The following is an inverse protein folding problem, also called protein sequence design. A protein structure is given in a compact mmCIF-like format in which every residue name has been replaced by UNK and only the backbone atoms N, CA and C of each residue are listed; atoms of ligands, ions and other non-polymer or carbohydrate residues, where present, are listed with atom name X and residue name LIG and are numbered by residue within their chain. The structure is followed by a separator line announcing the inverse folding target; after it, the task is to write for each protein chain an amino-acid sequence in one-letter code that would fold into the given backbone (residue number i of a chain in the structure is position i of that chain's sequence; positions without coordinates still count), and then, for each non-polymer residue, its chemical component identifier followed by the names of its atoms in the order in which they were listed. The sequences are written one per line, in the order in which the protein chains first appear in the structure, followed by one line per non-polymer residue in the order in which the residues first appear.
data_IF_922304796128
#
_entry.id   IF_922304796128
#
_cell.length_a   1.000
_cell.length_b   1.000
_cell.length_c   1.000
_cell.angle_alpha   90.00
_cell.angle_beta   90.00
_cell.angle_gamma   90.00
#
_symmetry.space_group_name_H-M   'P 1'
#
loop_
_entity.id
_entity.type
_entity.pdbx_description
1 polymer ?
#
# COMPACT_ATOMS: atom_id res chain seq x y z
N UNK A 1 13.42 -5.87 -9.92
CA UNK A 1 13.54 -4.28 -11.04
C UNK A 1 12.77 -3.32 -9.76
N UNK A 2 11.65 -3.65 -8.85
CA UNK A 2 11.31 -2.91 -7.99
C UNK A 2 12.55 -2.68 -7.03
N UNK A 3 12.79 -1.87 -5.89
CA UNK A 3 13.38 -1.39 -5.37
C UNK A 3 12.19 -1.25 -3.61
N UNK A 4 11.56 -0.57 -3.37
CA UNK A 4 10.54 -0.32 -2.63
C UNK A 4 9.12 -0.10 -3.05
N UNK A 5 8.32 -0.23 -1.78
CA UNK A 5 7.01 0.38 -1.84
C UNK A 5 7.15 1.96 -1.57
N UNK A 6 6.82 3.19 -2.56
CA UNK A 6 7.14 4.47 -2.65
C UNK A 6 6.25 4.82 -2.38
N UNK A 7 4.77 5.07 -2.36
CA UNK A 7 3.82 5.78 -2.40
C UNK A 7 2.69 5.09 -2.08
N UNK A 8 1.42 5.76 -1.88
CA UNK A 8 0.20 5.46 -1.86
C UNK A 8 -0.40 6.04 -2.38
N UNK A 9 -1.69 6.50 -3.31
CA UNK A 9 -2.31 7.08 -3.80
C UNK A 9 -3.79 6.86 -3.65
N UNK A 10 -4.45 8.41 -2.60
CA UNK A 10 -6.33 8.48 -2.26
C UNK A 10 -6.96 9.37 -2.78
N UNK A 11 -7.85 8.81 -3.75
CA UNK A 11 -8.58 10.00 -3.73
C UNK A 11 -9.06 10.77 -2.37
N UNK A 12 -9.21 11.98 -2.66
CA UNK A 12 -10.02 12.69 -1.15
C UNK A 12 -10.78 13.53 -2.25
N UNK A 13 -11.92 14.49 -1.29
CA UNK A 13 -12.14 15.31 -1.51
C UNK A 13 -11.86 16.44 -1.11
N UNK A 14 -11.11 16.34 -0.15
CA UNK A 14 -10.19 17.92 0.93
C UNK A 14 -9.20 17.24 1.21
N UNK A 15 -8.19 17.44 0.18
CA UNK A 15 -7.02 18.01 0.10
C UNK A 15 -6.26 18.16 1.47
N UNK A 16 -6.60 19.45 1.94
CA UNK A 16 -6.25 20.26 2.80
C UNK A 16 -6.63 19.42 4.53
N UNK A 17 -7.58 18.89 3.97
CA UNK A 17 -7.99 17.97 5.44
C UNK A 17 -6.89 16.95 5.54
N UNK A 18 -6.90 16.13 4.48
CA UNK A 18 -5.80 14.93 4.39
C UNK A 18 -4.90 15.91 4.86
N UNK A 19 -4.59 16.10 4.61
CA UNK A 19 -2.73 16.72 4.33
C UNK A 19 -2.43 17.09 6.21
N UNK A 20 -3.80 17.83 6.78
CA UNK A 20 -3.42 17.83 8.07
C UNK A 20 -3.77 17.02 9.21
N UNK A 21 -4.42 15.91 8.77
CA UNK A 21 -5.02 14.48 9.61
C UNK A 21 -3.85 13.65 9.33
N UNK A 22 -2.72 13.92 8.18
CA UNK A 22 -1.43 13.40 8.17
C UNK A 22 -0.66 13.92 9.08
N UNK A 23 -0.37 15.28 8.90
CA UNK A 23 0.65 15.61 9.78
C UNK A 23 -0.01 15.61 11.71
N UNK A 24 -1.23 15.74 11.57
CA UNK A 24 -1.44 14.81 13.26
C UNK A 24 -1.31 14.04 13.79
N UNK A 25 -1.69 12.65 12.63
CA UNK A 25 -1.46 11.21 13.12
C UNK A 25 -0.25 10.86 12.91
N UNK A 26 0.41 11.22 11.72
CA UNK A 26 2.07 10.38 11.55
C UNK A 26 3.08 11.60 11.43
N UNK A 27 2.74 12.77 11.89
CA UNK A 27 4.24 13.84 12.03
C UNK A 27 4.27 14.16 9.78
N UNK A 28 3.36 14.18 9.36
CA UNK A 28 3.86 14.00 7.97
C UNK A 28 3.97 15.23 7.78
N UNK A 29 4.70 15.29 6.65
CA UNK A 29 5.35 17.12 6.13
C UNK A 29 4.78 17.55 4.98
N UNK A 30 4.74 18.37 4.25
CA UNK A 30 4.29 18.77 2.97
C UNK A 30 5.31 18.32 1.72
N UNK A 31 5.18 17.99 1.06
CA UNK A 31 6.44 17.28 0.03
C UNK A 31 6.07 18.19 -1.71
N UNK A 32 5.08 18.36 -1.54
CA UNK A 32 4.56 19.26 -3.40
C UNK A 32 3.12 19.25 -3.47
N UNK A 33 3.24 19.91 -4.75
CA UNK A 33 1.80 20.25 -5.52
C UNK A 33 2.24 19.78 -6.86
N UNK A 34 1.14 19.04 -7.34
CA UNK A 34 1.32 18.67 -8.74
C UNK A 34 0.34 18.64 -9.62
N UNK A 35 -0.03 18.32 -11.10
CA UNK A 35 -0.88 17.80 -11.32
C UNK A 35 -0.56 16.60 -12.47
N UNK A 36 -1.02 15.83 -12.48
CA UNK A 36 -0.92 14.29 -13.23
C UNK A 36 -2.06 14.44 -14.54
N UNK A 37 -1.72 14.67 -15.68
CA UNK A 37 -2.60 14.67 -16.88
C UNK A 37 -2.82 13.19 -17.16
N UNK A 38 -2.16 12.00 -16.95
CA UNK A 38 -2.56 10.64 -16.96
C UNK A 38 -4.37 10.41 -16.22
N UNK A 39 -3.95 10.85 -14.87
CA UNK A 39 -5.10 10.50 -14.37
C UNK A 39 -5.80 11.66 -13.91
N UNK A 40 -5.89 12.93 -14.38
CA UNK A 40 -6.80 14.34 -15.07
C UNK A 40 -7.01 14.71 -13.67
N UNK A 41 -6.13 14.65 -12.89
CA UNK A 41 -6.15 15.06 -10.96
C UNK A 41 -5.10 16.15 -10.66
N UNK A 42 -5.65 16.52 -9.71
CA UNK A 42 -4.15 17.36 -8.53
C UNK A 42 -4.17 17.12 -7.55
N UNK A 43 -2.83 16.98 -7.07
CA UNK A 43 -1.83 15.69 -6.24
C UNK A 43 -1.23 16.76 -5.28
N UNK A 44 -1.90 17.09 -4.25
CA UNK A 44 -1.06 17.26 -3.00
C UNK A 44 -0.60 15.67 -2.40
N UNK A 45 1.26 16.05 -2.56
CA UNK A 45 1.81 14.74 -1.71
C UNK A 45 2.41 15.59 -0.54
N UNK A 46 2.23 14.78 0.56
CA UNK A 46 2.86 14.58 2.14
C UNK A 46 3.62 13.03 2.26
N UNK A 47 5.05 13.83 2.82
CA UNK A 47 5.78 12.77 3.39
C UNK A 47 5.70 12.17 4.40
N UNK A 48 5.42 11.11 5.38
CA UNK A 48 5.23 10.51 6.34
C UNK A 48 6.92 9.08 6.22
N UNK A 49 7.56 9.24 6.98
CA UNK A 49 8.23 8.66 7.02
C UNK A 49 9.37 8.53 5.99
N UNK A 50 9.83 7.31 5.00
CA UNK A 50 10.39 7.68 3.47
C UNK A 50 9.57 7.35 2.90
N UNK A 51 8.35 7.16 2.94
CA UNK A 51 7.10 7.11 1.77
C UNK A 51 6.47 8.60 1.75
N UNK A 52 5.82 8.54 0.63
CA UNK A 52 4.99 9.28 0.31
C UNK A 52 3.29 9.69 0.48
N UNK A 53 2.50 10.31 0.51
CA UNK A 53 0.86 10.00 0.26
C UNK A 53 0.24 11.04 -0.68
N UNK A 54 0.08 10.81 -1.85
CA UNK A 54 -0.41 11.40 -2.90
C UNK A 54 -2.12 11.83 -2.70
N UNK A 55 -2.84 12.43 -2.26
CA UNK A 55 -4.06 12.91 -2.35
C UNK A 55 -4.37 13.58 -3.39
N UNK A 56 -5.13 12.93 -4.48
CA UNK A 56 -5.83 12.87 -5.85
C UNK A 56 -7.10 13.76 -5.69
N UNK A 57 -7.12 14.60 -6.02
CA UNK A 57 -8.75 15.18 -6.54
C UNK A 57 -8.69 15.50 -8.13
N UNK A 58 -9.78 14.87 -8.26
CA UNK A 58 -10.08 15.02 -9.88
C UNK A 58 -10.49 16.71 -10.44
N UNK A 59 -9.11 16.58 -11.94
CA UNK A 59 -9.49 18.31 -12.68
C UNK A 59 -10.19 18.30 -13.54
N UNK A 60 -10.59 16.65 -13.65
CA UNK A 60 -11.91 16.82 -14.90
C UNK A 60 -12.13 15.30 -15.56
N UNK A 61 -12.88 15.24 -16.12
CA UNK A 61 -13.27 13.54 -16.50
C UNK A 61 -11.92 12.71 -17.07
N UNK A 62 -11.82 11.45 -16.61
CA UNK A 62 -10.75 10.60 -16.45
C UNK A 62 -10.71 9.50 -15.56
N UNK A 63 -9.81 9.13 -15.05
CA UNK A 63 -9.84 7.79 -14.45
C UNK A 63 -9.61 7.91 -12.78
N UNK A 64 -9.15 9.15 -12.23
CA UNK A 64 -9.84 8.98 -10.73
C UNK A 64 -11.07 9.81 -10.54
N UNK A 65 -11.35 10.81 -11.69
CA UNK A 65 -12.69 11.17 -11.75
C UNK A 65 -13.92 9.95 -11.80
N UNK A 66 -13.81 9.29 -12.30
CA UNK A 66 -14.74 8.06 -12.69
C UNK A 66 -14.36 6.84 -11.70
N UNK A 67 -13.09 6.63 -11.16
CA UNK A 67 -13.49 6.34 -9.61
C UNK A 67 -13.96 6.72 -8.63
N UNK A 68 -13.57 7.85 -8.73
CA UNK A 68 -14.25 8.65 -7.79
C UNK A 68 -15.90 8.77 -7.32
N UNK A 69 -16.60 8.90 -8.67
CA UNK A 69 -17.65 8.84 -8.94
C UNK A 69 -18.40 7.50 -8.65
N UNK A 70 -17.51 6.32 -8.77
CA UNK A 70 -17.63 4.99 -8.20
C UNK A 70 -17.89 4.75 -7.03
N UNK A 71 -16.31 5.06 -6.16
CA UNK A 71 -16.71 4.42 -5.45
C UNK A 71 -16.01 5.61 -3.84
N UNK A 72 -16.29 6.69 -4.33
CA UNK A 72 -16.01 8.26 -3.34
C UNK A 72 -14.21 8.38 -2.95
N UNK A 73 -14.39 8.53 -1.83
CA UNK A 73 -12.95 8.61 -0.99
C UNK A 73 -12.64 6.95 -0.83
N UNK A 74 -10.73 6.96 -0.83
CA UNK A 74 -10.28 6.00 -0.70
C UNK A 74 -9.15 5.57 -1.48
N UNK A 75 -8.33 4.73 -1.04
CA UNK A 75 -7.01 3.75 -1.60
C UNK A 75 -7.10 3.71 -3.38
N UNK A 76 -6.65 4.60 -3.76
CA UNK A 76 -6.88 4.26 -5.16
C UNK A 76 -5.82 3.44 -6.42
N UNK A 77 -4.21 3.87 -5.93
CA UNK A 77 -3.34 3.87 -6.51
C UNK A 77 -1.95 3.03 -5.73
N UNK A 78 -1.03 2.60 -6.08
CA UNK A 78 0.54 2.24 -5.87
C UNK A 78 1.74 2.89 -6.55
N UNK A 79 2.41 3.36 -6.04
CA UNK A 79 3.42 4.35 -6.47
C UNK A 79 4.63 2.66 -6.02
N UNK A 80 5.86 2.01 -6.75
CA UNK A 80 6.81 1.59 -6.68
C UNK A 80 7.92 2.25 -7.14
N UNK A 81 9.20 2.31 -6.44
CA UNK A 81 10.25 2.71 -7.10
C UNK A 81 11.41 1.81 -7.78
N UNK A 82 12.28 2.10 -8.93
CA UNK A 82 12.91 1.75 -9.45
C UNK A 82 14.44 2.58 -9.86
N UNK A 83 15.47 1.75 -9.77
CA UNK A 83 16.59 2.34 -10.05
C UNK A 83 16.75 2.67 -11.06
N UNK A 84 16.39 2.47 -11.90
CA UNK A 84 16.18 3.02 -13.42
C UNK A 84 14.97 2.78 -14.15
N UNK A 85 14.14 3.74 -14.49
CA UNK A 85 12.51 3.99 -14.82
C UNK A 85 12.96 3.64 -16.72
N UNK A 86 14.00 3.97 -17.16
CA UNK A 86 13.95 3.53 -18.51
C UNK A 86 13.91 2.13 -18.91
N UNK A 87 14.84 1.64 -17.66
CA UNK A 87 15.02 -0.21 -17.89
C UNK A 87 14.08 -0.23 -17.91
N UNK A 88 12.99 -0.12 -17.01
CA UNK A 88 11.75 -0.40 -16.24
C UNK A 88 10.40 0.22 -18.01
N UNK A 89 10.60 1.24 -18.00
CA UNK A 89 10.16 1.33 -19.44
C UNK A 89 9.95 0.30 -21.23
N UNK A 90 11.55 0.06 -21.34
CA UNK A 90 11.61 -0.77 -21.77
C UNK A 90 11.43 -2.56 -21.46
N UNK A 91 11.53 -2.84 -20.64
CA UNK A 91 10.87 -3.96 -19.87
C UNK A 91 9.15 -4.39 -20.08
N UNK A 92 8.31 -3.10 -20.07
CA UNK A 92 7.21 -3.12 -19.98
C UNK A 92 6.86 -3.04 -21.06
N UNK A 93 7.53 -2.29 -22.31
CA UNK A 93 7.72 -2.52 -23.65
C UNK A 93 7.85 -4.08 -24.32
N UNK A 94 8.59 -4.70 -23.96
CA UNK A 94 8.69 -6.41 -23.87
C UNK A 94 7.59 -7.24 -24.02
N UNK A 95 7.38 -6.73 -22.81
CA UNK A 95 6.23 -7.45 -22.01
C UNK A 95 4.70 -7.22 -22.59
N UNK A 96 5.04 -6.01 -23.41
CA UNK A 96 3.37 -5.63 -23.83
C UNK A 96 2.47 -5.07 -22.75
N UNK A 97 3.21 -4.44 -21.67
CA UNK A 97 2.20 -3.86 -20.68
C UNK A 97 1.97 -2.60 -21.23
N UNK A 98 1.05 -1.86 -21.30
CA UNK A 98 0.22 -0.42 -21.49
C UNK A 98 1.18 0.40 -20.64
N UNK A 99 1.63 1.56 -20.79
CA UNK A 99 2.11 2.41 -19.52
C UNK A 99 2.31 3.88 -20.58
N UNK A 100 1.91 4.64 -19.90
CA UNK A 100 2.20 6.30 -20.12
C UNK A 100 3.11 7.25 -19.53
N UNK A 101 4.15 7.55 -19.78
CA UNK A 101 5.48 8.33 -19.55
C UNK A 101 5.31 9.87 -19.05
N UNK A 102 5.21 10.15 -17.41
CA UNK A 102 5.22 11.69 -16.95
C UNK A 102 5.98 11.86 -16.48
N UNK A 103 6.50 13.21 -16.36
CA UNK A 103 7.23 13.75 -15.30
C UNK A 103 8.29 12.89 -14.40
N UNK A 104 9.08 12.03 -15.53
CA UNK A 104 10.05 10.73 -15.36
C UNK A 104 9.37 9.79 -14.50
N UNK A 105 8.23 8.95 -14.72
CA UNK A 105 7.61 7.98 -13.76
C UNK A 105 6.64 7.72 -14.91
N UNK A 106 6.67 6.25 -14.89
CA UNK A 106 5.42 5.71 -15.84
C UNK A 106 4.38 5.18 -14.63
N UNK A 107 3.14 5.51 -15.85
CA UNK A 107 1.71 4.98 -15.19
C UNK A 107 1.10 3.84 -15.69
N UNK A 108 0.88 3.20 -14.95
CA UNK A 108 0.11 1.96 -15.32
C UNK A 108 -1.67 1.95 -14.92
N UNK A 109 -2.09 1.90 -15.38
CA UNK A 109 -3.90 1.50 -15.63
C UNK A 109 -3.93 0.55 -14.36
N UNK A 110 -5.51 0.39 -14.02
CA UNK A 110 -5.73 -0.72 -13.22
C UNK A 110 -5.02 -2.36 -14.01
N UNK A 111 -4.78 -2.22 -15.19
CA UNK A 111 -4.58 -3.31 -15.69
C UNK A 111 -5.52 -4.93 -15.64
N UNK A 112 -4.91 -6.08 -15.56
CA UNK A 112 -5.60 -7.00 -15.22
C UNK A 112 -6.54 -7.53 -13.58
N UNK A 113 -5.72 -6.66 -12.99
CA UNK A 113 -5.51 -7.17 -11.78
C UNK A 113 -5.88 -5.69 -10.38
N UNK A 114 -6.53 -4.48 -11.29
CA UNK A 114 -7.44 -3.64 -10.45
C UNK A 114 -6.16 -2.69 -9.39
N UNK A 115 -5.22 -2.36 -9.93
CA UNK A 115 -4.15 -2.16 -9.23
C UNK A 115 -3.55 -1.01 -10.11
N UNK A 116 -3.82 0.28 -10.34
CA UNK A 116 -3.23 1.62 -10.59
C UNK A 116 -2.15 1.30 -10.16
N UNK A 117 -1.56 1.64 -10.93
CA UNK A 117 0.46 1.19 -10.58
C UNK A 117 1.27 3.13 -10.95
N UNK A 118 2.31 3.33 -10.60
CA UNK A 118 2.77 4.59 -10.76
C UNK A 118 4.95 3.96 -10.42
N UNK A 119 5.53 3.69 -11.08
CA UNK A 119 7.27 3.38 -11.02
C UNK A 119 7.71 4.67 -10.84
N UNK A 120 8.24 5.10 -10.01
CA UNK A 120 9.17 6.42 -9.31
C UNK A 120 10.69 5.63 -9.51
N UNK A 121 11.63 6.70 -9.41
CA UNK A 121 12.99 6.48 -9.61
C UNK A 121 13.32 6.54 -8.09
N UNK A 122 14.11 5.91 -7.83
CA UNK A 122 14.45 5.46 -6.58
C UNK A 122 15.12 7.03 -5.89
N UNK A 123 14.67 7.64 -4.90
CA UNK A 123 15.19 8.62 -3.95
C UNK A 123 15.13 8.37 -2.39
N UNK A 124 16.94 8.66 -2.43
CA UNK A 124 17.02 8.99 -1.07
C UNK A 124 16.11 9.97 -0.14
N UNK A 125 15.45 9.77 0.61
CA UNK A 125 14.64 10.74 1.62
C UNK A 125 15.04 10.72 2.84
N UNK A 126 14.92 11.84 3.45
CA UNK A 126 14.86 12.05 4.81
C UNK A 126 13.57 11.43 5.63
N UNK A 127 13.81 10.72 6.67
CA UNK A 127 12.39 10.31 7.82
C UNK A 127 11.95 11.35 7.92
N UNK A 128 10.89 11.58 7.93
CA UNK A 128 9.75 12.78 9.30
C UNK A 128 8.40 11.56 9.56
N UNK A 129 8.64 12.56 10.79
CA UNK A 129 7.30 11.81 11.61
C UNK A 129 7.49 10.75 11.96
N UNK A 130 6.29 10.13 12.55
CA UNK A 130 6.24 8.71 13.69
C UNK A 130 6.41 7.76 12.43
N UNK A 131 6.18 7.48 11.50
CA UNK A 131 6.16 6.16 10.84
C UNK A 131 7.33 6.01 10.28
N UNK A 132 7.75 5.10 9.97
CA UNK A 132 9.19 4.73 8.97
C UNK A 132 8.84 4.47 7.80
N UNK A 133 7.84 3.60 7.26
CA UNK A 133 7.34 3.78 5.50
C UNK A 133 6.78 2.74 5.89
N UNK A 134 5.69 2.87 4.15
CA UNK A 134 4.70 1.69 3.78
C UNK A 134 5.79 0.76 3.08
N UNK A 135 5.40 -0.40 3.42
CA UNK A 135 6.13 -1.61 3.13
C UNK A 135 5.46 -2.65 1.87
N UNK A 136 3.56 -2.29 2.09
CA UNK A 136 2.89 -3.32 1.74
C UNK A 136 1.41 -2.89 1.13
N UNK A 137 0.78 -3.16 0.24
CA UNK A 137 -0.04 -3.29 -0.14
C UNK A 137 -1.02 -4.51 -0.24
N UNK A 138 -2.45 -5.11 -0.24
CA UNK A 138 -3.10 -5.93 0.10
C UNK A 138 -3.86 -5.57 -1.27
N UNK A 139 -3.60 -6.72 -2.54
CA UNK A 139 -4.37 -6.71 -3.76
C UNK A 139 -5.68 -8.28 -3.50
N UNK A 140 -6.98 -7.98 -3.32
CA UNK A 140 -7.85 -9.53 -3.49
C UNK A 140 -7.86 -9.69 -4.43
N UNK A 141 -7.59 -10.78 -5.05
CA UNK A 141 -7.90 -11.34 -6.63
C UNK A 141 -8.60 -12.76 -6.86
N UNK A 142 -8.87 -12.75 -8.03
CA UNK A 142 -10.01 -14.16 -8.18
C UNK A 142 -8.91 -15.54 -8.36
N UNK A 143 -7.95 -15.47 -8.76
CA UNK A 143 -6.83 -16.32 -8.39
C UNK A 143 -5.38 -15.63 -8.31
N UNK A 144 -4.95 -15.63 -7.23
CA UNK A 144 -3.62 -15.37 -6.38
C UNK A 144 -2.64 -16.33 -6.86
N UNK A 145 -2.70 -17.08 -7.84
CA UNK A 145 -0.91 -18.00 -8.29
C UNK A 145 -1.34 -17.08 -9.74
N UNK A 146 -2.08 -17.37 -10.40
CA UNK A 146 -2.17 -16.28 -12.01
C UNK A 146 -1.75 -14.97 -11.72
N UNK A 147 -2.49 -14.07 -10.54
CA UNK A 147 -1.86 -12.69 -10.04
C UNK A 147 -0.40 -12.68 -9.58
N UNK A 148 -0.30 -13.74 -8.99
CA UNK A 148 1.82 -13.78 -9.10
C UNK A 148 2.13 -13.86 -10.34
N UNK A 149 1.78 -14.70 -10.72
CA UNK A 149 2.76 -14.87 -12.03
C UNK A 149 2.25 -13.55 -13.01
N UNK A 150 1.53 -12.99 -13.41
CA UNK A 150 1.19 -11.78 -14.06
C UNK A 150 2.21 -10.33 -13.45
N UNK A 151 2.55 -10.36 -11.91
CA UNK A 151 3.42 -9.61 -11.30
C UNK A 151 4.64 -10.22 -11.41
N UNK A 152 5.34 -10.88 -11.34
CA UNK A 152 6.52 -11.29 -11.36
C UNK A 152 6.81 -10.80 -13.01
N UNK A 153 5.78 -11.59 -14.13
CA UNK A 153 6.25 -10.91 -15.28
C UNK A 153 6.11 -9.30 -15.47
N UNK A 154 5.20 -8.70 -14.80
CA UNK A 154 5.01 -6.90 -15.36
C UNK A 154 6.19 -6.30 -14.67
N UNK A 155 6.13 -6.53 -13.16
CA UNK A 155 7.39 -6.06 -12.51
C UNK A 155 8.72 -6.50 -12.34
N UNK A 156 9.29 -7.74 -12.79
CA UNK A 156 10.40 -8.72 -12.85
C UNK A 156 10.31 -8.81 -11.57
N UNK A 157 9.66 -9.79 -10.67
CA UNK A 157 9.77 -10.23 -9.43
C UNK A 157 10.33 -11.42 -9.39
N UNK A 158 11.30 -11.87 -8.80
CA UNK A 158 11.75 -13.06 -8.44
C UNK A 158 10.50 -13.81 -7.20
N UNK A 159 10.62 -14.79 -7.81
CA UNK A 159 9.28 -16.17 -6.89
C UNK A 159 10.48 -16.59 -6.11
N UNK A 160 11.48 -16.51 -6.00
CA UNK A 160 12.22 -17.55 -4.77
C UNK A 160 12.13 -16.42 -3.27
N UNK A 161 11.76 -15.76 -3.67
CA UNK A 161 11.50 -14.66 -2.64
C UNK A 161 10.28 -14.31 -2.10
N UNK A 162 9.52 -14.80 -2.53
CA UNK A 162 8.00 -15.12 -1.93
C UNK A 162 7.38 -15.75 -0.91
N UNK A 163 6.96 -15.68 0.00
CA UNK A 163 6.40 -16.05 1.06
C UNK A 163 4.88 -16.40 0.89
N UNK A 164 4.22 -17.41 1.14
CA UNK A 164 3.02 -18.15 0.78
C UNK A 164 2.07 -17.51 1.94
N UNK A 165 1.06 -17.41 2.26
CA UNK A 165 0.20 -16.69 3.26
C UNK A 165 -0.97 -17.74 3.53
N UNK A 166 -1.67 -17.61 4.39
CA UNK A 166 -3.16 -17.99 4.76
C UNK A 166 -3.43 -18.03 5.86
N UNK A 167 -4.91 -17.57 5.99
CA UNK A 167 -5.36 -17.16 7.37
C UNK A 167 -6.72 -18.09 7.11
N UNK A 168 -7.16 -19.09 7.68
CA UNK A 168 -8.76 -19.40 8.31
C UNK A 168 -9.73 -18.50 8.89
N UNK A 169 -9.29 -17.66 9.97
CA UNK A 169 -9.79 -16.59 10.77
C UNK A 169 -10.26 -15.42 9.83
N UNK A 170 -9.70 -14.86 9.00
CA UNK A 170 -9.59 -13.53 8.22
C UNK A 170 -10.30 -14.16 6.64
N UNK A 171 -10.24 -15.63 6.05
CA UNK A 171 -10.83 -16.22 4.97
C UNK A 171 -10.14 -15.96 3.79
N UNK A 172 -8.60 -16.14 3.74
CA UNK A 172 -7.45 -16.11 2.67
C UNK A 172 -6.71 -16.64 2.61
N UNK A 173 -6.22 -17.17 1.31
CA UNK A 173 -4.69 -17.14 0.94
C UNK A 173 -4.21 -16.44 -0.21
N UNK A 174 -2.51 -16.94 -0.04
CA UNK A 174 -2.12 -15.99 -1.10
C UNK A 174 -0.72 -16.15 -1.29
N UNK A 175 0.04 -15.00 -1.27
CA UNK A 175 1.35 -15.03 -1.36
C UNK A 175 1.94 -13.11 -0.53
N UNK A 176 3.10 -12.90 -0.42
CA UNK A 176 3.99 -12.00 0.24
C UNK A 176 5.15 -11.67 -1.17
N UNK A 177 4.78 -11.03 -2.17
CA UNK A 177 6.10 -11.44 -3.38
C UNK A 177 6.78 -9.78 -2.74
N UNK A 178 7.35 -10.54 -2.12
CA UNK A 178 8.91 -9.54 -1.54
C UNK A 178 9.80 -9.15 -1.87
N UNK A 179 9.97 -8.06 -2.24
CA UNK A 179 10.97 -7.26 -3.62
C UNK A 179 12.91 -7.65 -2.92
N UNK A 180 12.91 -7.07 -1.95
CA UNK A 180 14.22 -7.56 -1.28
C UNK A 180 14.66 -8.11 -0.05
N UNK A 181 13.90 -9.48 0.17
CA UNK A 181 14.37 -10.05 1.63
C UNK A 181 15.34 -10.52 1.65
N UNK A 182 16.59 -10.22 2.79
CA UNK A 182 15.53 -10.50 4.31
C UNK A 182 15.86 -8.88 4.89
N UNK A 183 16.30 -7.72 3.66
CA UNK A 183 16.86 -6.10 3.78
C UNK A 183 15.75 -5.50 3.97
N UNK A 184 14.37 -6.06 3.49
CA UNK A 184 13.49 -4.84 3.08
C UNK A 184 11.90 -5.50 3.09
N UNK A 185 11.41 -5.38 4.01
CA UNK A 185 9.57 -5.69 3.90
C UNK A 185 8.94 -5.49 2.69
N UNK A 186 9.32 -4.86 1.81
CA UNK A 186 8.69 -3.97 0.78
C UNK A 186 8.52 -4.94 -0.61
N UNK A 187 6.79 -5.28 -0.60
CA UNK A 187 6.43 -6.57 -0.85
C UNK A 187 4.68 -6.01 -1.71
N UNK A 188 4.17 -6.59 -2.77
CA UNK A 188 2.52 -6.57 -2.58
C UNK A 188 1.93 -8.07 -2.27
N UNK A 189 0.71 -7.85 -1.12
CA UNK A 189 0.05 -9.32 -1.18
C UNK A 189 -1.01 -9.35 -1.70
N UNK A 190 -0.81 -10.61 -1.95
CA UNK A 190 -1.78 -11.21 -3.32
C UNK A 190 -3.00 -12.08 -2.70
N UNK A 191 -4.00 -11.95 -2.49
CA UNK A 191 -5.09 -12.49 -2.03
C UNK A 191 -5.99 -12.80 -2.46
N UNK A 192 -6.72 -14.28 -2.38
CA UNK A 192 -7.51 -15.32 -2.80
C UNK A 192 -8.84 -15.53 -1.64
N UNK A 193 -9.70 -14.21 -1.77
CA UNK A 193 -10.50 -14.88 -0.59
C UNK A 193 -11.51 -15.49 -0.28
N UNK A 194 -12.29 -16.09 0.63
CA UNK A 194 -13.22 -16.87 0.98
C UNK A 194 -14.22 -16.56 2.03
N UNK A 195 -15.62 -16.67 2.20
CA UNK A 195 -16.19 -16.63 3.56
C UNK A 195 -17.00 -15.61 3.11
N UNK A 196 -17.54 -14.65 4.26
CA UNK A 196 -18.04 -13.47 4.91
C UNK A 196 -17.19 -12.65 5.46
N UNK A 197 -16.24 -12.63 5.63
CA UNK A 197 -15.21 -11.60 5.91
C UNK A 197 -15.02 -10.36 5.28
N UNK A 198 -14.58 -9.52 6.16
CA UNK A 198 -14.36 -7.95 5.87
C UNK A 198 -13.77 -7.92 3.98
N UNK A 199 -12.88 -8.44 4.02
CA UNK A 199 -11.48 -8.33 3.44
C UNK A 199 -12.64 -9.25 1.48
N UNK A 200 -13.46 -10.63 2.16
CA UNK A 200 -14.38 -11.30 0.68
C UNK A 200 -15.28 -10.18 0.30
N UNK A 201 -16.27 -9.63 1.74
CA UNK A 201 -17.32 -8.86 1.18
C UNK A 201 -16.49 -7.32 0.33
N UNK A 202 -15.36 -6.87 0.30
CA UNK A 202 -15.07 -5.71 -0.31
C UNK A 202 -14.33 -6.40 -1.63
N UNK A 203 -13.75 -7.57 -1.70
CA UNK A 203 -13.76 -7.97 -2.90
C UNK A 203 -15.04 -8.20 -3.91
N UNK A 204 -15.85 -8.76 -3.31
CA UNK A 204 -17.53 -9.03 -4.07
C UNK A 204 -18.25 -7.82 -4.37
N UNK A 205 -17.71 -6.72 -3.68
CA UNK A 205 -18.23 -5.30 -4.29
C UNK A 205 -17.65 -4.62 -5.27
N UNK A 206 -16.37 -4.99 -5.01
CA UNK A 206 -15.18 -3.76 -6.01
C UNK A 206 -14.17 -4.82 -7.44
N UNK A 207 -14.45 -6.25 -7.00
CA UNK A 207 -13.46 -7.08 -7.95
C UNK A 207 -12.14 -6.61 -7.36
N UNK A 208 -11.12 -7.31 -8.57
CA UNK A 208 -9.67 -6.85 -8.09
C UNK A 208 -9.18 -5.73 -7.57
N UNK A 209 -8.72 -5.02 -6.80
CA UNK A 209 -8.74 -3.28 -6.21
C UNK A 209 -7.86 -3.41 -5.07
N UNK A 210 -7.02 -2.41 -5.09
CA UNK A 210 -6.30 -2.55 -3.60
C UNK A 210 -7.29 -2.44 -2.55
N UNK A 211 -6.96 -3.31 -1.44
CA UNK A 211 -7.80 -3.16 -0.24
C UNK A 211 -7.32 -2.53 1.11
N UNK A 212 -6.20 -2.11 1.18
CA UNK A 212 -5.33 -1.86 2.33
C UNK A 212 -4.00 -1.57 2.07
N UNK A 213 -3.47 -0.64 2.76
CA UNK A 213 -1.77 -0.42 2.94
C UNK A 213 -1.48 -0.76 4.62
N UNK A 214 0.32 -1.35 4.35
CA UNK A 214 0.62 -1.40 5.60
C UNK A 214 1.71 -0.51 5.93
N UNK A 215 2.24 0.19 7.18
CA UNK A 215 2.92 0.81 8.00
C UNK A 215 3.87 0.20 8.92
N UNK A 216 5.07 0.97 8.98
CA UNK A 216 5.93 0.66 10.28
C UNK A 216 5.90 1.80 10.93
N UNK A 217 5.75 1.57 12.69
CA UNK A 217 6.34 2.81 13.04
C UNK A 217 6.99 2.03 14.85
N UNK A 218 7.76 2.62 15.02
CA UNK A 218 8.27 2.77 16.31
C UNK A 218 7.82 2.31 17.67
N UNK A 219 6.58 3.26 17.86
CA UNK A 219 5.50 3.16 18.77
C UNK A 219 4.09 3.33 18.27
N UNK A 220 3.30 1.92 18.13
CA UNK A 220 2.28 1.79 17.86
C UNK A 220 1.32 2.10 18.96
N UNK A 221 1.36 2.12 20.10
CA UNK A 221 1.03 2.76 21.47
C UNK A 221 0.52 4.37 21.63
N UNK A 222 1.44 4.92 21.00
CA UNK A 222 1.53 6.53 20.87
C UNK A 222 0.70 6.77 19.78
N UNK A 223 0.39 6.32 18.26
CA UNK A 223 0.19 6.11 17.44
C UNK A 223 -1.61 5.79 17.92
N UNK A 224 -1.72 4.74 18.82
CA UNK A 224 -3.08 4.35 19.01
C UNK A 224 -4.14 5.86 19.72
N UNK A 225 -2.36 6.17 20.62
CA UNK A 225 -3.10 7.46 21.82
C UNK A 225 -3.34 8.40 20.72
N UNK A 226 -3.09 8.62 19.69
CA UNK A 226 -3.46 9.89 19.19
C UNK A 226 -5.06 9.71 18.49
N UNK A 227 -4.77 8.25 17.83
CA UNK A 227 -6.17 8.13 17.20
C UNK A 227 -7.23 8.19 18.18
N UNK A 228 -7.17 7.99 19.48
CA UNK A 228 -8.23 7.95 20.27
C UNK A 228 -8.84 9.45 20.72
N UNK A 229 -7.80 10.06 20.94
CA UNK A 229 -7.81 11.57 21.25
C UNK A 229 -8.22 12.38 20.33
N UNK A 230 -8.49 11.60 18.79
CA UNK A 230 -9.12 12.42 17.50
C UNK A 230 -10.64 11.92 17.46
N UNK A 231 -10.62 10.08 18.12
CA UNK A 231 -12.16 9.51 17.92
C UNK A 231 -12.19 8.84 16.71
N UNK A 232 -11.14 8.46 16.26
CA UNK A 232 -10.83 7.93 15.10
C UNK A 232 -10.85 6.28 15.42
N UNK A 233 -11.79 6.12 14.42
CA UNK A 233 -11.79 4.10 14.74
C UNK A 233 -10.71 3.42 14.56
N UNK A 234 -10.36 2.34 15.17
CA UNK A 234 -8.97 1.75 15.01
C UNK A 234 -9.15 0.30 16.02
N UNK A 235 -8.73 -0.66 15.57
CA UNK A 235 -9.02 -2.29 16.53
C UNK A 235 -7.23 -2.42 16.31
N UNK A 236 -7.20 -3.40 17.35
CA UNK A 236 -5.75 -4.40 17.68
C UNK A 236 -6.52 -5.68 17.29
N UNK A 237 -5.63 -6.28 16.83
CA UNK A 237 -5.65 -7.85 16.54
C UNK A 237 -5.89 -8.53 17.76
N UNK A 238 -6.72 -9.51 17.73
CA UNK A 238 -7.47 -10.21 19.27
C UNK A 238 -5.94 -11.42 19.40
N UNK A 239 -5.42 -11.50 18.15
CA UNK A 239 -4.26 -12.49 18.00
C UNK A 239 -3.33 -12.13 18.42
N UNK A 240 -2.89 -10.37 18.79
CA UNK A 240 -1.34 -9.73 18.95
C UNK A 240 -0.99 -9.21 20.34
N UNK A 241 -0.03 -8.97 21.09
CA UNK A 241 -0.25 -7.87 22.02
C UNK A 241 -0.39 -6.49 21.06
N UNK A 242 -0.93 -5.77 21.98
CA UNK A 242 -1.28 -4.36 21.80
C UNK A 242 -0.25 -3.41 20.71
N UNK A 243 0.85 -3.52 21.18
CA UNK A 243 2.05 -2.94 20.74
C UNK A 243 2.55 -3.50 19.90
N UNK A 244 2.12 -4.70 19.26
CA UNK A 244 2.62 -5.19 18.01
C UNK A 244 2.09 -4.81 16.69
N UNK A 245 0.45 -4.05 16.79
CA UNK A 245 -0.15 -3.55 15.70
C UNK A 245 -1.08 -3.60 15.90
N UNK A 246 -2.51 -2.23 15.12
CA UNK A 246 -3.28 -2.23 14.95
C UNK A 246 -4.04 -2.21 13.34
N UNK A 247 -5.12 -1.83 13.35
CA UNK A 247 -5.61 -1.67 11.99
C UNK A 247 -6.69 -0.31 12.10
N UNK A 248 -6.29 0.83 11.58
CA UNK A 248 -7.04 1.85 11.10
C UNK A 248 -7.96 1.90 10.59
N UNK A 249 -9.23 2.17 10.94
CA UNK A 249 -10.58 2.01 10.01
C UNK A 249 -10.65 3.14 8.92
N UNK A 250 -11.24 2.52 8.01
CA UNK A 250 -11.42 3.43 6.82
C UNK A 250 -12.41 5.04 6.80
N UNK A 251 -13.13 4.74 7.84
CA UNK A 251 -14.23 6.06 8.19
C UNK A 251 -12.96 6.93 8.71
N UNK A 252 -12.03 6.81 9.17
CA UNK A 252 -10.93 7.74 9.82
C UNK A 252 -9.47 8.32 9.10
N UNK A 253 -9.44 7.31 8.00
CA UNK A 253 -8.47 7.64 6.89
C UNK A 253 -9.29 7.89 5.63
N UNK A 254 -10.05 8.90 4.98
CA UNK A 254 -10.81 9.17 3.85
C UNK A 254 -10.86 7.95 2.83
N UNK A 255 -11.39 6.89 3.54
CA UNK A 255 -11.76 5.21 3.13
C UNK A 255 -10.50 4.34 2.73
N UNK A 256 -9.58 4.54 3.04
CA UNK A 256 -8.27 3.79 3.14
C UNK A 256 -8.31 3.05 4.39
N UNK A 257 -7.97 1.80 4.34
CA UNK A 257 -7.86 0.76 5.55
C UNK A 257 -6.47 0.78 5.59
N UNK A 258 -6.01 1.23 6.91
CA UNK A 258 -4.46 1.10 6.81
C UNK A 258 -4.07 -0.55 8.26
N UNK A 259 -3.49 -0.81 7.67
CA UNK A 259 -2.49 -1.77 9.19
C UNK A 259 -1.33 -1.12 9.40
N UNK A 260 -1.10 -1.28 10.75
CA UNK A 260 0.23 -0.54 11.47
C UNK A 260 0.60 -1.49 12.04
N UNK A 261 2.37 -1.96 11.59
CA UNK A 261 3.00 -3.35 12.80
C UNK A 261 4.16 -2.28 13.18
N UNK A 262 4.70 -2.84 14.42
CA UNK A 262 5.68 -2.38 15.41
C UNK A 262 6.88 -2.70 14.18
N UNK A 263 7.93 -1.72 14.17
CA UNK A 263 9.12 -2.25 13.53
C UNK A 263 9.44 -3.96 13.65
N UNK A 264 9.95 -4.24 12.09
CA UNK A 264 10.27 -5.32 11.78
C UNK A 264 9.24 -6.35 12.55
N UNK A 265 8.38 -6.20 12.95
CA UNK A 265 7.31 -7.63 13.47
C UNK A 265 6.38 -7.57 12.73
N UNK A 266 6.53 -7.34 11.30
CA UNK A 266 5.99 -7.98 10.11
C UNK A 266 6.70 -9.28 9.47
N UNK A 267 7.99 -9.40 9.84
CA UNK A 267 8.77 -10.85 9.48
C UNK A 267 8.20 -11.92 10.02
N UNK A 268 7.36 -11.65 11.46
CA UNK A 268 6.85 -13.24 11.67
C UNK A 268 5.69 -14.05 10.91
N UNK A 269 5.31 -13.23 10.00
CA UNK A 269 4.17 -13.71 8.75
C UNK A 269 5.05 -13.08 7.45
N UNK A 270 6.45 -13.18 7.42
CA UNK A 270 7.45 -13.40 6.01
C UNK A 270 8.31 -13.47 5.90
N UNK A 271 7.58 -15.31 6.14
CA UNK A 271 8.76 -16.08 6.11
C UNK A 271 10.20 -15.78 7.30
N UNK A 272 10.49 -15.26 7.49
CA UNK A 272 11.74 -15.24 8.11
C UNK A 272 11.30 -14.50 9.28
N UNK A 273 10.60 -15.19 10.68
CA UNK A 273 9.96 -14.82 12.14
C UNK A 273 11.67 -14.79 13.05
N UNK A 274 12.44 -14.67 12.43
CA UNK A 274 13.87 -14.55 13.39
C UNK A 274 13.97 -13.35 13.22
N UNK A 275 13.67 -12.35 12.27
CA UNK A 275 14.09 -11.28 12.21
C UNK A 275 12.83 -10.38 12.52
N UNK A 276 11.88 -10.48 13.48
CA UNK A 276 10.86 -9.55 13.87
C UNK A 276 11.20 -9.44 15.55
N UNK A 277 12.47 -9.43 15.94
CA UNK A 277 12.96 -9.20 17.29
C UNK A 277 13.12 -9.86 18.86
N UNK A 278 13.08 -9.28 19.91
CA UNK A 278 12.80 -10.28 20.71
C UNK A 278 11.89 -10.00 21.26
N UNK A 279 10.54 -11.15 21.63
CA UNK A 279 9.10 -11.00 22.03
C UNK A 279 8.13 -11.06 21.07
N UNK A 280 8.82 -11.18 20.12
CA UNK A 280 7.61 -11.38 18.42
C UNK A 280 7.67 -12.93 18.68
N UNK A 281 6.45 -13.68 19.93
CA UNK A 281 6.00 -15.01 19.63
C UNK A 281 5.35 -15.08 17.99
N UNK A 282 5.66 -15.55 17.14
CA UNK A 282 4.83 -16.41 16.24
C UNK A 282 3.04 -16.42 16.30
N UNK A 283 2.43 -15.59 16.14
CA UNK A 283 1.43 -16.82 16.13
C UNK A 283 0.97 -16.86 14.59
N UNK A 284 1.28 -18.07 14.39
CA UNK A 284 0.60 -18.85 13.06
C UNK A 284 -0.74 -17.81 12.17
N UNK A 285 -0.74 -17.45 11.14
CA UNK A 285 -1.72 -16.64 10.55
C UNK A 285 -3.05 -18.47 9.99
#
# INVERSE_FOLDING_TARGET
MLSYVDRVQLVVKDQEGAARLWSELFGAKPAGRSECRFQNARVLTVRAGASEFDFLQPSGPGPVADWAAKWGEGLYGVGFSTPDVGRMARHFQVQRVPFVEEAGRLYIDAYDHGMPTVICPDRSREMVGDIRYVYEVTNPVADWQRAADTYTRVFALDPSRFSPIESELYGYRGTLTLFDPPDRLDRIEITQTWGDGAMHRFYQRRGPSLYMCYIETDDVMELAGRLKAKGLRYAHSEARAEDAGLFIHPSGLYGMLMGVSRTNFAWTWSGRPELAGPGATGSQH
#
